data_IF_882449308842
#
_entry.id   IF_882449308842
#
_cell.length_a   1.000
_cell.length_b   1.000
_cell.length_c   1.000
_cell.angle_alpha   90.00
_cell.angle_beta   90.00
_cell.angle_gamma   90.00
#
_symmetry.space_group_name_H-M   'P 1'
#
loop_
_entity.id
_entity.type
_entity.pdbx_description
1 polymer ?
#
# COMPACT_ATOMS: atom_id res chain seq x y z
N UNK A 1 -10.02 43.49 54.57
CA UNK A 1 -10.06 42.44 54.27
C UNK A 1 -9.17 42.33 53.21
N UNK A 2 -8.13 42.77 52.56
CA UNK A 2 -7.11 43.05 51.25
C UNK A 2 -7.50 41.88 50.49
N UNK A 3 -8.15 41.48 49.31
CA UNK A 3 -8.02 40.32 48.59
C UNK A 3 -6.70 40.78 47.87
N UNK A 4 -6.21 39.29 47.59
CA UNK A 4 -4.51 39.24 47.30
C UNK A 4 -4.89 38.92 45.39
N UNK A 5 -4.78 40.05 44.96
CA UNK A 5 -4.69 40.04 43.39
C UNK A 5 -3.46 39.32 42.59
N UNK A 6 -2.84 38.83 43.68
CA UNK A 6 -1.70 38.24 42.84
C UNK A 6 -2.00 36.28 42.84
N UNK A 7 -2.94 36.18 43.92
CA UNK A 7 -3.20 35.05 43.62
C UNK A 7 -4.33 34.90 42.64
N UNK A 8 -5.18 35.99 42.46
CA UNK A 8 -6.12 35.49 41.44
C UNK A 8 -5.66 35.61 40.25
N UNK A 9 -4.48 36.32 40.26
CA UNK A 9 -3.61 36.05 38.65
C UNK A 9 -3.44 34.59 38.41
N UNK A 10 -2.86 34.44 39.20
CA UNK A 10 -2.06 32.82 39.28
C UNK A 10 -3.42 31.69 38.75
N UNK A 11 -4.82 31.93 39.36
CA UNK A 11 -6.02 30.61 39.48
C UNK A 11 -6.67 31.35 38.18
N UNK A 12 -6.60 32.55 37.18
CA UNK A 12 -7.01 33.03 35.75
C UNK A 12 -5.97 32.15 34.86
N UNK A 13 -4.41 32.42 35.03
CA UNK A 13 -3.45 31.80 34.59
C UNK A 13 -3.69 29.95 34.63
N UNK A 14 -4.09 29.46 35.76
CA UNK A 14 -4.17 28.23 35.54
C UNK A 14 -5.69 27.80 34.67
N UNK A 15 -6.80 28.72 35.08
CA UNK A 15 -7.94 28.14 34.57
C UNK A 15 -8.22 28.66 32.64
N UNK A 16 -7.66 29.57 32.23
CA UNK A 16 -7.09 29.79 31.14
C UNK A 16 -6.27 28.40 30.16
N UNK A 17 -5.35 27.95 31.03
CA UNK A 17 -4.09 26.73 30.49
C UNK A 17 -4.68 25.30 30.80
N UNK A 18 -5.76 25.24 31.40
CA UNK A 18 -6.78 24.13 32.00
C UNK A 18 -7.93 24.08 30.54
N UNK A 19 -8.53 25.22 30.39
CA UNK A 19 -9.48 25.38 29.33
C UNK A 19 -8.83 24.91 27.61
N UNK A 20 -7.49 25.73 27.78
CA UNK A 20 -6.92 25.31 26.47
C UNK A 20 -6.39 24.36 26.14
N UNK A 21 -5.92 23.17 27.27
CA UNK A 21 -5.46 21.73 27.36
C UNK A 21 -7.18 20.97 26.79
N UNK A 22 -8.18 21.54 27.49
CA UNK A 22 -9.43 20.91 27.29
C UNK A 22 -9.74 21.13 25.43
N UNK A 23 -9.22 22.44 25.01
CA UNK A 23 -9.34 22.68 23.35
C UNK A 23 -8.35 21.35 22.59
N UNK A 24 -7.47 21.49 23.19
CA UNK A 24 -6.39 20.16 22.62
C UNK A 24 -6.73 18.82 22.25
N UNK A 25 -7.25 18.60 23.88
CA UNK A 25 -7.37 17.00 24.12
C UNK A 25 -8.94 16.88 23.53
N UNK A 26 -9.59 17.94 22.58
CA UNK A 26 -10.53 17.67 21.15
C UNK A 26 -10.05 16.73 20.15
N UNK A 27 -9.57 15.69 20.36
CA UNK A 27 -9.19 14.66 19.49
C UNK A 27 -10.72 13.94 19.09
N UNK A 28 -10.45 13.64 17.51
CA UNK A 28 -11.67 13.34 16.67
C UNK A 28 -12.44 14.97 16.37
N UNK A 29 -12.10 15.27 14.86
CA UNK A 29 -12.88 16.30 14.18
C UNK A 29 -13.69 15.20 13.77
N UNK A 30 -14.59 15.12 13.34
CA UNK A 30 -15.96 14.10 13.65
C UNK A 30 -16.29 14.30 12.28
N UNK A 31 -15.00 13.20 11.04
CA UNK A 31 -15.35 13.42 9.97
C UNK A 31 -16.63 12.38 9.50
N UNK A 32 -17.41 13.17 9.26
CA UNK A 32 -18.74 12.81 8.44
C UNK A 32 -18.78 11.61 7.53
N UNK A 33 -19.58 10.39 7.74
CA UNK A 33 -19.92 9.31 7.48
C UNK A 33 -19.72 9.63 5.83
N UNK A 34 -20.60 10.40 5.53
CA UNK A 34 -20.41 10.70 3.90
C UNK A 34 -19.42 11.20 3.41
N UNK A 35 -18.58 11.58 4.09
CA UNK A 35 -17.36 12.28 3.71
C UNK A 35 -15.73 11.65 3.39
N UNK A 36 -16.24 10.27 4.12
CA UNK A 36 -15.18 9.28 4.19
C UNK A 36 -15.18 8.39 2.94
N UNK A 37 -13.76 8.71 1.99
CA UNK A 37 -13.28 7.79 0.96
C UNK A 37 -14.66 6.70 0.58
N UNK A 38 -14.65 5.87 1.60
CA UNK A 38 -15.16 4.39 1.32
C UNK A 38 -16.58 4.73 0.96
N UNK A 39 -17.26 5.73 1.44
CA UNK A 39 -18.43 6.03 1.08
C UNK A 39 -18.86 6.62 -0.18
N UNK A 40 -17.56 7.48 -1.06
CA UNK A 40 -18.00 8.36 -2.17
C UNK A 40 -18.08 7.01 -3.00
N UNK A 41 -18.20 7.81 -4.22
CA UNK A 41 -18.10 7.25 -6.02
C UNK A 41 -17.26 7.21 -5.75
N UNK A 42 -17.09 5.71 -6.86
CA UNK A 42 -15.50 5.60 -7.62
C UNK A 42 -15.73 6.83 -9.14
N UNK A 43 -14.43 7.24 -9.14
CA UNK A 43 -14.45 8.11 -10.50
C UNK A 43 -13.36 7.79 -11.27
N UNK A 44 -13.43 7.03 -12.22
CA UNK A 44 -12.64 6.83 -12.85
C UNK A 44 -11.99 8.05 -13.44
N UNK A 45 -10.36 8.20 -13.34
CA UNK A 45 -9.43 8.99 -13.59
C UNK A 45 -8.88 9.16 -15.45
N UNK A 46 -9.17 9.94 -16.10
CA UNK A 46 -8.29 10.21 -17.25
C UNK A 46 -7.16 9.82 -17.64
N UNK A 47 -6.91 8.71 -18.73
CA UNK A 47 -5.72 8.38 -18.63
C UNK A 47 -5.08 8.44 -20.29
N UNK A 48 -4.33 9.19 -21.11
CA UNK A 48 -4.02 9.42 -22.34
C UNK A 48 -4.15 7.98 -23.22
N UNK A 49 -4.80 8.19 -24.42
CA UNK A 49 -4.28 6.97 -25.04
C UNK A 49 -3.06 6.33 -25.71
N UNK A 50 -1.84 7.27 -25.75
CA UNK A 50 -0.70 6.97 -25.62
C UNK A 50 -0.21 5.41 -24.61
N UNK A 51 -0.57 5.64 -23.49
CA UNK A 51 -0.29 4.58 -22.48
C UNK A 51 -1.21 3.63 -22.22
N UNK A 52 -2.25 2.89 -23.68
CA UNK A 52 -3.15 1.87 -23.08
C UNK A 52 -2.36 0.90 -22.94
N UNK A 53 -1.40 0.66 -22.96
CA UNK A 53 -0.93 -1.01 -22.57
C UNK A 53 -0.59 -0.66 -21.13
N UNK A 54 -0.44 0.01 -20.33
CA UNK A 54 -0.21 0.03 -19.19
C UNK A 54 -0.35 0.96 -18.55
N UNK A 55 -2.01 1.19 -17.50
CA UNK A 55 -2.43 2.67 -17.43
C UNK A 55 -1.84 2.98 -16.10
N UNK A 56 -1.08 1.89 -15.19
CA UNK A 56 -0.43 2.00 -13.78
C UNK A 56 0.93 2.28 -14.19
N UNK A 57 1.40 2.47 -14.76
CA UNK A 57 2.60 2.71 -15.43
C UNK A 57 2.43 4.57 -15.52
N UNK A 58 1.71 4.89 -16.34
CA UNK A 58 0.92 6.37 -16.34
C UNK A 58 1.25 7.40 -15.38
N UNK A 59 0.68 6.28 -14.36
CA UNK A 59 0.06 7.06 -12.80
C UNK A 59 1.39 7.39 -12.28
N UNK A 60 2.34 6.00 -12.08
CA UNK A 60 3.58 6.45 -11.97
C UNK A 60 4.92 7.11 -12.13
N UNK A 61 4.96 7.45 -13.68
CA UNK A 61 5.50 7.71 -14.32
C UNK A 61 5.12 9.65 -14.41
N UNK A 62 3.65 9.87 -14.01
CA UNK A 62 3.13 11.22 -13.96
C UNK A 62 3.74 12.02 -12.79
N UNK A 63 3.30 11.26 -11.54
CA UNK A 63 3.98 11.15 -10.43
C UNK A 63 5.72 11.57 -10.41
N UNK A 64 6.70 10.40 -10.57
CA UNK A 64 7.25 10.59 -10.95
C UNK A 64 8.33 11.54 -11.21
N UNK A 65 8.00 12.25 -12.56
CA UNK A 65 8.24 13.39 -13.13
C UNK A 65 7.90 14.56 -12.84
N UNK A 66 7.19 14.62 -12.02
CA UNK A 66 7.09 15.82 -11.01
C UNK A 66 7.86 16.02 -9.59
N UNK A 67 8.28 15.06 -9.83
CA UNK A 67 9.33 14.94 -7.89
C UNK A 67 10.80 14.91 -9.09
N UNK A 68 10.99 15.25 -10.77
CA UNK A 68 12.01 14.99 -11.14
C UNK A 68 13.18 13.69 -10.94
N UNK A 69 12.26 12.49 -10.68
CA UNK A 69 12.98 10.98 -10.03
C UNK A 69 12.48 10.30 -11.38
N UNK A 70 13.76 9.82 -11.82
CA UNK A 70 14.02 8.60 -13.06
C UNK A 70 12.81 7.30 -12.98
N UNK A 71 12.81 6.95 -13.01
CA UNK A 71 12.04 5.09 -13.49
C UNK A 71 12.95 4.25 -13.05
N UNK A 72 12.84 3.18 -12.21
CA UNK A 72 13.89 2.34 -12.29
C UNK A 72 14.37 1.39 -13.62
N UNK A 73 15.25 0.71 -13.76
CA UNK A 73 15.39 -0.10 -14.87
C UNK A 73 14.39 -1.23 -14.41
N UNK A 74 14.09 -2.24 -15.82
CA UNK A 74 13.48 -3.48 -14.97
C UNK A 74 14.07 -4.49 -14.71
N UNK A 75 13.57 -5.28 -13.82
CA UNK A 75 14.01 -6.45 -13.11
C UNK A 75 14.72 -7.57 -14.33
N UNK A 76 15.42 -8.41 -14.32
CA UNK A 76 15.93 -9.31 -14.95
C UNK A 76 14.99 -10.43 -14.75
N UNK A 77 14.81 -11.32 -16.01
CA UNK A 77 13.70 -12.23 -16.22
C UNK A 77 13.69 -13.16 -14.81
N UNK A 78 15.36 -13.34 -14.68
CA UNK A 78 15.51 -14.65 -13.08
C UNK A 78 14.89 -13.81 -11.98
N UNK A 79 14.97 -12.04 -11.59
CA UNK A 79 14.50 -11.89 -10.66
C UNK A 79 13.42 -11.63 -10.48
N UNK A 80 12.23 -11.35 -11.61
CA UNK A 80 10.94 -11.46 -11.05
C UNK A 80 10.28 -12.26 -11.63
N UNK A 81 10.95 -13.49 -12.23
CA UNK A 81 10.13 -14.77 -11.78
C UNK A 81 10.71 -15.09 -10.49
N UNK A 82 11.57 -14.83 -9.99
CA UNK A 82 11.95 -15.61 -8.66
C UNK A 82 10.85 -15.30 -7.68
N UNK A 83 10.99 -13.35 -7.45
CA UNK A 83 9.52 -12.97 -6.82
C UNK A 83 8.59 -13.03 -7.17
N UNK A 84 8.51 -13.23 -8.22
CA UNK A 84 6.65 -13.97 -8.21
C UNK A 84 6.35 -15.15 -7.51
N UNK A 85 7.06 -16.49 -7.70
CA UNK A 85 7.20 -17.58 -6.92
C UNK A 85 6.96 -17.41 -5.18
N UNK A 86 8.32 -16.14 -5.24
CA UNK A 86 8.02 -16.28 -3.86
C UNK A 86 6.55 -15.28 -2.96
N UNK A 87 6.19 -14.37 -3.86
CA UNK A 87 4.98 -13.63 -3.68
C UNK A 87 3.64 -14.49 -3.88
N UNK A 88 3.62 -15.61 -4.65
CA UNK A 88 2.05 -16.20 -4.91
C UNK A 88 2.28 -17.71 -3.86
N UNK A 89 3.39 -17.86 -4.05
CA UNK A 89 3.37 -19.43 -2.86
C UNK A 89 4.87 -19.61 -2.75
N UNK A 90 4.99 -18.74 -2.05
CA UNK A 90 5.90 -18.78 -0.60
C UNK A 90 7.15 -19.31 -0.94
N UNK A 91 7.39 -20.37 -2.12
CA UNK A 91 8.82 -21.22 -2.27
C UNK A 91 9.07 -20.70 -3.49
N UNK A 92 10.42 -20.89 -3.55
CA UNK A 92 11.22 -20.41 -4.68
C UNK A 92 10.76 -21.45 -5.83
N UNK A 93 11.32 -20.66 -7.05
CA UNK A 93 11.29 -22.20 -8.11
C UNK A 93 12.54 -22.96 -8.36
N UNK A 94 12.20 -23.97 -8.78
CA UNK A 94 13.31 -25.32 -8.67
C UNK A 94 14.57 -24.79 -9.62
N UNK A 95 15.73 -25.12 -10.20
CA UNK A 95 16.93 -24.42 -10.56
C UNK A 95 16.66 -24.91 -11.82
N UNK A 96 16.04 -26.05 -12.35
CA UNK A 96 15.82 -26.29 -13.59
C UNK A 96 14.91 -25.64 -14.18
N UNK A 97 13.47 -25.35 -13.47
CA UNK A 97 12.75 -24.17 -14.19
C UNK A 97 13.04 -22.69 -14.24
N UNK A 98 13.75 -22.49 -13.40
CA UNK A 98 14.54 -21.24 -13.60
C UNK A 98 15.44 -20.77 -15.05
N UNK A 99 16.21 -22.49 -14.73
CA UNK A 99 17.01 -22.68 -16.50
C UNK A 99 16.02 -22.24 -17.60
N UNK A 100 15.02 -22.99 -17.62
CA UNK A 100 13.98 -23.19 -18.71
C UNK A 100 13.59 -21.83 -18.61
N UNK A 101 12.90 -21.12 -17.85
CA UNK A 101 12.49 -19.65 -17.96
C UNK A 101 13.65 -18.69 -18.58
N UNK A 102 14.20 -18.87 -17.67
CA UNK A 102 15.51 -17.97 -18.30
C UNK A 102 16.14 -17.66 -20.01
N UNK A 103 15.78 -19.34 -20.55
CA UNK A 103 15.88 -19.29 -21.93
C UNK A 103 14.86 -19.05 -23.05
N UNK A 104 13.14 -19.36 -22.21
CA UNK A 104 11.94 -19.31 -22.76
C UNK A 104 12.01 -17.82 -24.34
N UNK A 105 11.73 -18.79 -24.80
CA UNK A 105 11.77 -17.66 -26.61
C UNK A 105 10.52 -16.48 -26.19
N UNK A 106 9.57 -16.78 -25.42
CA UNK A 106 7.97 -15.94 -25.17
C UNK A 106 8.61 -14.27 -25.04
N UNK A 107 7.82 -13.71 -25.37
CA UNK A 107 7.82 -12.35 -24.60
C UNK A 107 7.36 -12.22 -22.90
N UNK A 108 7.95 -11.33 -22.13
CA UNK A 108 8.10 -11.35 -20.84
C UNK A 108 6.54 -11.56 -20.30
N UNK A 109 5.90 -10.61 -21.20
CA UNK A 109 4.25 -9.80 -21.10
C UNK A 109 3.10 -11.28 -21.20
N UNK A 110 3.65 -12.19 -21.68
CA UNK A 110 3.26 -13.41 -22.25
C UNK A 110 3.43 -14.36 -21.24
N UNK A 111 4.86 -14.47 -21.08
CA UNK A 111 5.48 -15.74 -19.73
C UNK A 111 5.09 -14.75 -18.57
N UNK A 112 4.92 -13.57 -18.22
CA UNK A 112 4.52 -13.41 -16.85
C UNK A 112 2.68 -13.84 -16.54
N UNK A 113 2.13 -13.67 -18.03
CA UNK A 113 0.61 -13.83 -17.50
C UNK A 113 0.30 -15.37 -17.67
N UNK A 114 0.93 -16.63 -18.01
CA UNK A 114 0.78 -17.41 -18.53
C UNK A 114 1.38 -18.51 -16.84
N UNK A 115 2.77 -17.74 -16.38
CA UNK A 115 2.98 -18.27 -15.08
C UNK A 115 2.55 -17.80 -13.70
N UNK A 116 1.55 -16.15 -14.06
CA UNK A 116 1.05 -15.71 -12.95
C UNK A 116 -0.15 -17.22 -12.88
N UNK A 117 -1.34 -17.60 -13.96
CA UNK A 117 -2.02 -18.16 -14.10
C UNK A 117 -1.38 -19.68 -13.67
N UNK A 118 -0.67 -20.15 -14.24
CA UNK A 118 0.20 -21.59 -13.26
C UNK A 118 0.39 -21.37 -11.56
N UNK A 119 0.74 -20.19 -11.36
CA UNK A 119 0.90 -20.62 -9.91
C UNK A 119 -0.39 -19.83 -8.76
N UNK A 120 -1.05 -19.12 -9.63
CA UNK A 120 -2.17 -19.17 -8.78
C UNK A 120 -3.50 -20.27 -9.03
N UNK A 121 -2.93 -21.18 -9.96
CA UNK A 121 -4.11 -22.21 -10.52
C UNK A 121 -3.54 -23.91 -9.14
N UNK A 122 -2.13 -23.13 -8.57
CA UNK A 122 -1.49 -24.38 -7.72
C UNK A 122 -2.00 -24.71 -6.05
N UNK A 123 -2.61 -25.58 -5.55
CA UNK A 123 -2.75 -25.67 -3.93
C UNK A 123 -2.06 -24.62 -3.28
N UNK A 124 -0.79 -24.57 -3.41
CA UNK A 124 0.38 -23.85 -2.43
C UNK A 124 0.17 -22.53 -2.76
N UNK A 125 -0.94 -22.20 -3.94
CA UNK A 125 -1.43 -20.19 -3.86
C UNK A 125 -2.51 -20.50 -2.35
N UNK A 126 -3.12 -21.15 -2.19
CA UNK A 126 -3.88 -21.22 -0.95
C UNK A 126 -3.50 -21.74 0.33
N UNK A 127 -2.36 -22.56 0.13
CA UNK A 127 -1.45 -22.76 1.80
C UNK A 127 -0.41 -21.75 1.83
N UNK A 128 0.04 -20.93 0.84
CA UNK A 128 1.14 -19.73 1.92
C UNK A 128 0.12 -18.33 1.86
N UNK A 129 -1.05 -18.43 1.43
CA UNK A 129 -2.28 -17.02 1.37
C UNK A 129 -2.91 -17.93 2.87
N UNK A 130 -3.64 -18.85 3.18
CA UNK A 130 -4.17 -19.19 4.21
C UNK A 130 -3.03 -18.95 5.77
N UNK A 131 -2.10 -19.49 5.30
CA UNK A 131 -1.10 -19.09 6.66
C UNK A 131 -1.28 -17.64 7.24
N UNK A 132 -1.10 -16.43 6.34
CA UNK A 132 -1.57 -15.22 7.05
C UNK A 132 -3.24 -14.90 7.57
N UNK A 133 -4.26 -15.37 7.44
CA UNK A 133 -5.37 -15.41 7.95
C UNK A 133 -5.47 -16.35 9.34
N UNK A 134 -4.70 -17.64 8.78
CA UNK A 134 -4.96 -18.43 10.37
C UNK A 134 -4.37 -17.58 11.67
N UNK A 135 -3.37 -16.52 11.24
CA UNK A 135 -2.75 -16.22 12.08
C UNK A 135 -3.29 -14.59 12.86
N UNK A 136 -4.27 -14.24 12.10
CA UNK A 136 -5.02 -12.95 12.01
C UNK A 136 -6.90 -13.88 12.66
N UNK A 137 -7.00 -14.97 12.40
CA UNK A 137 -8.16 -15.91 13.15
C UNK A 137 -7.36 -16.52 14.29
N UNK A 138 -6.38 -16.38 15.02
CA UNK A 138 -5.88 -16.74 15.91
C UNK A 138 -5.90 -18.31 16.17
N UNK A 139 -5.97 -18.99 14.84
CA UNK A 139 -5.76 -20.33 14.68
C UNK A 139 -4.27 -21.01 15.28
N UNK A 140 -4.00 -21.24 16.70
CA UNK A 140 -3.39 -21.68 17.32
C UNK A 140 -3.41 -22.94 18.55
#
# INVERSE_FOLDING_TARGET
MKINNRNHFILLICLSCFICCIQLTRGDEKIDSKEHWAFQSIKRPSVPDTDAGDPIRWFISKSLNKETIDLSSSASRRDWVRRLYYNLIGLPPSHTKLLALSVDARPDSELSRSLVDELLGSPRYGEHWARLWLDVARYS
#
